data_IF_700563256013
#
_entry.id   IF_700563256013
#
_cell.length_a   1.000
_cell.length_b   1.000
_cell.length_c   1.000
_cell.angle_alpha   90.00
_cell.angle_beta   90.00
_cell.angle_gamma   90.00
#
_symmetry.space_group_name_H-M   'P 1'
#
loop_
_entity.id
_entity.type
_entity.pdbx_description
1 polymer ?
#
# COMPACT_ATOMS: atom_id res chain seq x y z
N UNK A 1 -47.11 -86.33 -34.97
CA UNK A 1 -46.63 -85.38 -35.67
C UNK A 1 -46.23 -84.49 -34.79
N UNK A 2 -45.52 -84.44 -34.03
CA UNK A 2 -45.24 -83.39 -32.70
C UNK A 2 -44.29 -82.48 -33.32
N UNK A 3 -45.18 -81.27 -33.36
CA UNK A 3 -44.38 -79.83 -33.65
C UNK A 3 -43.46 -79.34 -32.43
N UNK A 4 -42.37 -79.32 -32.32
CA UNK A 4 -41.54 -78.78 -31.65
C UNK A 4 -41.67 -77.06 -31.57
N UNK A 5 -41.74 -76.11 -30.25
CA UNK A 5 -42.03 -74.75 -30.06
C UNK A 5 -40.30 -74.39 -29.55
N UNK A 6 -39.72 -74.00 -30.39
CA UNK A 6 -38.59 -72.89 -29.98
C UNK A 6 -39.00 -71.76 -28.95
N UNK A 7 -38.25 -71.41 -27.98
CA UNK A 7 -38.54 -69.96 -26.98
C UNK A 7 -37.24 -69.19 -27.40
N UNK A 8 -38.09 -67.98 -27.81
CA UNK A 8 -37.36 -66.85 -28.06
C UNK A 8 -37.16 -65.94 -26.99
N UNK A 9 -35.32 -66.67 -26.44
CA UNK A 9 -34.79 -65.74 -24.92
C UNK A 9 -34.79 -63.93 -25.70
N UNK A 10 -35.60 -63.33 -25.71
CA UNK A 10 -35.11 -61.94 -26.02
C UNK A 10 -34.13 -61.07 -25.19
N UNK A 11 -32.55 -61.14 -25.09
CA UNK A 11 -31.94 -60.41 -24.62
C UNK A 11 -31.90 -58.67 -24.20
N UNK A 12 -32.86 -58.23 -23.24
CA UNK A 12 -32.64 -56.85 -22.74
C UNK A 12 -31.09 -56.30 -22.20
N UNK A 13 -30.71 -55.78 -23.30
CA UNK A 13 -29.17 -54.85 -22.89
C UNK A 13 -30.19 -53.55 -22.47
N UNK A 14 -30.05 -53.83 -21.43
CA UNK A 14 -30.07 -52.46 -20.37
C UNK A 14 -29.15 -51.35 -20.45
N UNK A 15 -29.20 -50.56 -21.36
CA UNK A 15 -28.21 -49.62 -21.52
C UNK A 15 -28.43 -48.82 -20.14
N UNK A 16 -27.43 -48.90 -19.30
CA UNK A 16 -27.42 -47.84 -18.26
C UNK A 16 -26.60 -46.61 -18.81
N UNK A 17 -27.39 -45.55 -18.62
CA UNK A 17 -26.54 -43.72 -19.11
C UNK A 17 -25.92 -43.97 -18.28
N UNK A 18 -24.30 -43.55 -18.53
CA UNK A 18 -23.11 -43.54 -17.48
C UNK A 18 -23.62 -41.70 -17.73
N UNK A 19 -24.03 -41.39 -16.51
CA UNK A 19 -24.10 -40.23 -15.78
C UNK A 19 -22.30 -39.48 -15.81
N UNK A 20 -22.22 -39.35 -16.91
CA UNK A 20 -21.03 -38.01 -17.16
C UNK A 20 -20.94 -37.16 -16.16
N UNK A 21 -20.50 -37.51 -14.81
CA UNK A 21 -20.94 -36.42 -14.18
C UNK A 21 -19.78 -34.76 -14.28
N UNK A 22 -20.60 -34.36 -15.19
CA UNK A 22 -19.67 -32.79 -15.39
C UNK A 22 -19.26 -32.10 -14.25
N UNK A 23 -17.46 -32.52 -14.26
CA UNK A 23 -16.51 -31.72 -12.86
C UNK A 23 -17.44 -30.37 -13.04
N UNK A 24 -17.69 -29.90 -11.87
CA UNK A 24 -18.34 -28.34 -11.60
C UNK A 24 -16.93 -27.96 -12.17
N UNK A 25 -17.08 -26.87 -13.05
CA UNK A 25 -15.64 -26.11 -13.39
C UNK A 25 -15.66 -25.00 -12.57
N UNK A 26 -14.64 -25.11 -11.35
CA UNK A 26 -14.60 -24.15 -10.33
C UNK A 26 -13.78 -23.03 -10.53
N UNK A 27 -13.81 -21.78 -10.00
CA UNK A 27 -12.83 -20.84 -10.34
C UNK A 27 -11.53 -20.26 -9.42
N UNK A 28 -10.67 -20.74 -10.01
CA UNK A 28 -9.16 -20.59 -8.78
C UNK A 28 -9.08 -19.08 -8.15
N UNK A 29 -9.29 -18.96 -6.83
CA UNK A 29 -9.52 -17.67 -6.46
C UNK A 29 -7.55 -17.79 -5.41
N UNK A 30 -7.00 -16.47 -5.78
CA UNK A 30 -5.59 -16.34 -5.16
C UNK A 30 -5.63 -14.99 -4.21
N UNK A 31 -5.20 -15.12 -2.81
CA UNK A 31 -5.66 -14.24 -1.79
C UNK A 31 -4.27 -13.78 -1.72
N UNK A 32 -3.88 -12.64 -2.38
CA UNK A 32 -2.27 -12.05 -1.89
C UNK A 32 -2.44 -10.80 -0.84
N UNK A 33 -2.03 -10.87 0.45
CA UNK A 33 -1.53 -10.76 1.47
C UNK A 33 -0.85 -9.67 1.70
N UNK A 34 -0.65 -8.40 1.27
CA UNK A 34 -0.18 -6.81 1.43
C UNK A 34 0.08 -6.53 3.12
N UNK A 35 1.05 -5.83 2.58
CA UNK A 35 1.01 -4.77 3.85
C UNK A 35 1.17 -3.91 3.38
N UNK A 36 0.53 -3.07 2.57
CA UNK A 36 0.11 -1.79 1.94
C UNK A 36 1.29 -1.23 1.94
N UNK A 37 1.78 0.03 1.84
CA UNK A 37 2.69 0.96 1.57
C UNK A 37 3.81 -0.12 1.68
N UNK A 38 4.14 -1.10 2.40
CA UNK A 38 5.42 -1.40 2.47
C UNK A 38 6.58 -1.95 1.41
N UNK A 39 5.41 -1.86 0.49
CA UNK A 39 6.42 -1.92 -0.91
C UNK A 39 7.17 -0.66 -0.82
N UNK A 40 6.60 -0.06 -0.44
CA UNK A 40 7.86 1.25 -0.57
C UNK A 40 9.17 1.33 0.08
N UNK A 41 9.20 0.43 0.90
CA UNK A 41 10.15 -0.07 1.89
C UNK A 41 10.98 -1.36 1.69
N UNK A 42 10.26 -1.97 1.48
CA UNK A 42 10.60 -3.56 1.30
C UNK A 42 10.81 -4.43 -0.47
N UNK A 43 12.12 -3.98 -0.17
CA UNK A 43 12.69 -4.44 -1.92
C UNK A 43 12.34 -5.64 -2.42
N UNK A 44 12.35 -6.58 -1.52
CA UNK A 44 11.45 -8.16 -2.15
C UNK A 44 9.86 -7.78 -2.60
N UNK A 45 9.43 -7.04 -1.77
CA UNK A 45 8.11 -6.64 -2.59
C UNK A 45 7.72 -5.31 -3.19
N UNK A 46 8.75 -4.67 -3.80
CA UNK A 46 8.77 -3.58 -4.59
C UNK A 46 7.59 -3.45 -5.48
N UNK A 47 7.18 -2.11 -6.14
CA UNK A 47 5.89 -2.09 -6.75
C UNK A 47 6.32 -2.52 -7.84
N UNK A 48 7.43 -2.68 -9.00
CA UNK A 48 7.33 -3.86 -9.97
C UNK A 48 6.96 -4.95 -9.94
N UNK A 49 7.42 -5.94 -8.80
CA UNK A 49 6.81 -6.64 -8.53
C UNK A 49 6.11 -7.21 -8.11
N UNK A 50 4.66 -6.65 -7.76
CA UNK A 50 3.32 -7.01 -8.07
C UNK A 50 2.48 -6.37 -9.83
N UNK A 51 3.29 -5.19 -10.49
CA UNK A 51 3.11 -5.25 -11.80
C UNK A 51 3.45 -6.11 -12.21
N UNK A 52 4.58 -6.50 -12.77
CA UNK A 52 4.93 -7.98 -13.21
C UNK A 52 4.23 -9.49 -12.75
N UNK A 53 3.88 -9.03 -11.69
CA UNK A 53 3.15 -10.68 -11.20
C UNK A 53 1.69 -10.12 -12.13
N UNK A 54 1.10 -9.29 -11.85
CA UNK A 54 0.10 -9.28 -12.43
C UNK A 54 -0.59 -9.62 -14.20
N UNK A 55 1.06 -9.01 -14.36
CA UNK A 55 1.33 -9.12 -15.90
C UNK A 55 1.43 -10.90 -16.28
N UNK A 56 2.02 -11.59 -15.07
CA UNK A 56 2.18 -12.98 -15.46
C UNK A 56 1.11 -13.76 -15.03
N UNK A 57 0.00 -13.36 -13.93
CA UNK A 57 -1.30 -14.24 -13.66
C UNK A 57 -2.47 -14.14 -14.86
N UNK A 58 -2.63 -12.81 -14.80
CA UNK A 58 -3.26 -12.04 -16.55
C UNK A 58 -4.80 -12.64 -15.83
N UNK A 59 -5.13 -11.89 -14.05
CA UNK A 59 -6.12 -12.79 -13.73
C UNK A 59 -7.74 -11.86 -14.48
N UNK A 60 -8.54 -12.84 -14.62
CA UNK A 60 -9.92 -12.36 -14.96
C UNK A 60 -10.69 -11.21 -14.21
N UNK A 61 -10.30 -11.10 -12.89
CA UNK A 61 -10.85 -9.93 -11.94
C UNK A 61 -9.28 -9.91 -11.08
N UNK A 62 -9.48 -8.32 -10.77
CA UNK A 62 -8.86 -8.31 -9.22
C UNK A 62 -9.84 -7.72 -8.40
N UNK A 63 -10.26 -8.16 -7.08
CA UNK A 63 -10.53 -7.91 -5.94
C UNK A 63 -9.55 -6.85 -5.22
N UNK A 64 -10.18 -5.73 -4.39
CA UNK A 64 -9.53 -5.05 -3.82
C UNK A 64 -10.28 -4.68 -2.89
N UNK A 65 -9.49 -4.24 -1.59
CA UNK A 65 -9.91 -3.51 -0.15
C UNK A 65 -10.20 -2.21 0.05
N UNK A 66 -11.42 -2.11 -1.02
CA UNK A 66 -12.44 -0.68 -0.82
C UNK A 66 -14.13 -1.20 -0.83
N UNK A 67 -14.42 -0.67 -0.40
CA UNK A 67 -16.41 -0.69 -0.25
C UNK A 67 -16.66 -0.25 -1.42
N UNK A 68 -17.36 -1.01 -2.37
CA UNK A 68 -17.89 -0.90 -3.59
C UNK A 68 -18.70 0.78 -3.98
N UNK A 69 -19.29 1.41 -2.83
CA UNK A 69 -20.02 2.71 -2.82
C UNK A 69 -18.72 3.66 -3.15
N UNK A 70 -17.44 3.42 -2.35
CA UNK A 70 -16.22 4.03 -2.61
C UNK A 70 -15.51 4.51 -3.81
N UNK A 71 -15.40 3.08 -4.35
CA UNK A 71 -14.80 2.76 -5.14
C UNK A 71 -15.38 3.77 -6.21
N UNK A 72 -16.76 3.62 -6.50
CA UNK A 72 -17.44 4.22 -7.30
C UNK A 72 -17.64 5.39 -7.71
N UNK A 73 -16.64 6.40 -6.60
CA UNK A 73 -16.26 7.88 -6.52
C UNK A 73 -14.98 7.36 -6.58
N UNK A 74 -14.33 6.47 -7.22
CA UNK A 74 -12.84 6.88 -6.51
C UNK A 74 -11.90 7.51 -5.29
N UNK A 75 -12.72 6.91 -4.81
CA UNK A 75 -12.06 7.37 -3.15
C UNK A 75 -11.50 5.90 -2.72
N UNK A 76 -10.32 6.18 -2.60
CA UNK A 76 -9.06 5.22 -1.74
C UNK A 76 -8.97 5.52 -0.47
N UNK A 77 -8.67 4.51 0.17
CA UNK A 77 -7.33 4.71 1.22
C UNK A 77 -6.00 4.97 0.77
N UNK A 78 -5.82 6.46 1.68
CA UNK A 78 -4.35 6.93 0.86
C UNK A 78 -2.95 5.99 1.11
N UNK A 79 -3.00 4.97 2.29
CA UNK A 79 -2.17 4.07 2.23
C UNK A 79 -2.03 3.03 1.89
N UNK A 80 -2.65 2.63 0.99
CA UNK A 80 -3.31 1.37 -0.39
C UNK A 80 -2.10 1.54 -1.43
N UNK A 81 -0.92 1.80 -1.51
CA UNK A 81 -0.14 1.56 -2.48
C UNK A 81 -0.47 1.19 -3.32
N UNK A 82 -0.50 -0.23 -3.07
CA UNK A 82 -0.65 -1.13 -4.07
C UNK A 82 -2.23 -1.15 -5.36
N UNK A 83 -3.03 -0.71 -4.30
CA UNK A 83 -4.18 -0.15 -5.44
C UNK A 83 -4.33 1.12 -6.10
N UNK A 84 -3.53 2.12 -6.08
CA UNK A 84 -3.59 3.33 -6.59
C UNK A 84 -2.57 3.36 -7.25
N UNK A 85 -1.47 2.95 -7.30
CA UNK A 85 -0.25 3.12 -7.82
C UNK A 85 -0.14 2.10 -8.91
N UNK A 86 -0.61 1.16 -8.36
CA UNK A 86 -0.17 -0.22 -9.59
C UNK A 86 -1.75 -0.94 -9.84
N UNK A 87 -2.63 -1.69 -9.21
CA UNK A 87 -3.44 -2.20 -9.76
C UNK A 87 -4.44 -1.30 -10.32
N UNK A 88 -4.90 -0.27 -10.09
CA UNK A 88 -5.93 0.56 -10.91
C UNK A 88 -5.25 0.94 -12.38
N UNK A 89 -4.12 1.46 -12.60
CA UNK A 89 -3.91 1.68 -13.73
C UNK A 89 -3.32 0.75 -14.46
N UNK A 90 -3.12 -0.83 -13.73
CA UNK A 90 -2.82 -1.81 -14.56
C UNK A 90 -4.14 -2.24 -15.18
N UNK A 91 -5.42 -2.63 -14.17
CA UNK A 91 -6.47 -3.05 -14.67
C UNK A 91 -7.05 -1.69 -15.76
N UNK A 92 -7.10 -0.76 -16.13
CA UNK A 92 -7.45 0.00 -16.58
C UNK A 92 -6.83 -0.17 -17.72
N UNK A 93 -5.44 -0.41 -18.25
CA UNK A 93 -4.45 -0.64 -19.32
C UNK A 93 -5.07 -2.26 -19.54
N UNK A 94 -5.19 -2.95 -19.07
CA UNK A 94 -6.08 -4.24 -19.80
C UNK A 94 -7.56 -4.99 -19.38
N UNK A 95 -8.03 -3.75 -19.41
CA UNK A 95 -9.51 -4.14 -19.62
C UNK A 95 -9.85 -5.24 -18.23
N UNK A 96 -8.98 -4.95 -17.43
CA UNK A 96 -9.50 -6.42 -16.06
C UNK A 96 -10.71 -5.52 -15.16
N UNK A 97 -12.05 -6.85 -14.75
CA UNK A 97 -12.53 -6.49 -14.19
C UNK A 97 -12.01 -5.99 -12.49
N UNK A 98 -12.21 -4.82 -11.93
CA UNK A 98 -12.17 -4.59 -10.66
C UNK A 98 -13.26 -5.07 -9.76
N UNK A 99 -13.18 -5.42 -8.41
CA UNK A 99 -14.41 -6.26 -7.53
C UNK A 99 -14.12 -5.54 -6.46
N UNK A 100 -14.75 -4.47 -5.63
CA UNK A 100 -14.42 -3.87 -4.46
C UNK A 100 -15.05 -4.85 -3.42
N UNK A 101 -14.12 -5.13 -2.50
CA UNK A 101 -14.86 -6.18 -1.86
C UNK A 101 -15.20 -5.71 -0.55
N UNK A 102 -14.20 -4.48 -0.14
CA UNK A 102 -14.78 -4.20 1.36
C UNK A 102 -15.73 -3.89 2.00
N UNK A 103 -15.47 -3.50 3.21
CA UNK A 103 -17.13 -3.37 4.15
C UNK A 103 -16.33 -1.59 5.64
N UNK A 104 -16.85 -1.39 5.26
CA UNK A 104 -16.44 -0.45 6.93
C UNK A 104 -17.82 0.18 7.28
N UNK A 105 -17.47 -0.15 9.19
CA UNK A 105 -18.62 0.44 9.60
C UNK A 105 -19.15 1.60 9.70
N UNK A 106 -20.09 2.11 10.81
CA UNK A 106 -20.96 3.20 10.70
C UNK A 106 -19.47 3.60 11.14
N UNK A 107 -19.42 5.55 11.00
CA UNK A 107 -18.61 6.37 11.68
C UNK A 107 -18.32 6.33 13.22
N UNK A 108 -19.48 6.36 13.69
CA UNK A 108 -19.54 6.55 15.38
C UNK A 108 -19.05 4.89 15.93
N UNK A 109 -19.20 3.98 14.87
CA UNK A 109 -18.66 2.66 15.56
C UNK A 109 -16.89 2.68 15.01
N UNK A 110 -16.38 3.30 13.86
CA UNK A 110 -15.37 3.36 13.95
C UNK A 110 -14.85 4.53 14.72
N UNK A 111 -15.09 5.61 15.24
CA UNK A 111 -14.80 6.32 15.93
C UNK A 111 -14.51 5.55 17.45
N UNK A 112 -15.12 4.42 18.39
CA UNK A 112 -15.35 3.71 19.11
C UNK A 112 -14.11 2.64 19.18
N UNK A 113 -14.41 2.06 17.49
CA UNK A 113 -13.44 0.83 17.91
C UNK A 113 -12.16 0.75 17.32
N UNK A 114 -11.86 2.16 16.84
CA UNK A 114 -10.48 2.56 16.38
C UNK A 114 -10.15 3.55 17.44
N UNK A 115 -10.08 4.00 18.05
CA UNK A 115 -9.72 5.08 19.16
C UNK A 115 -9.26 5.89 18.16
N UNK A 116 -9.73 6.63 17.73
CA UNK A 116 -9.68 7.67 16.30
C UNK A 116 -9.34 8.79 17.50
N UNK A 117 -8.15 9.97 17.36
CA UNK A 117 -8.14 11.08 18.07
C UNK A 117 -9.18 12.03 17.75
N UNK A 118 -10.00 12.49 19.00
CA UNK A 118 -10.71 13.59 18.45
C UNK A 118 -10.44 14.64 18.96
N UNK A 119 -9.26 14.74 19.62
CA UNK A 119 -8.46 15.93 20.45
C UNK A 119 -7.84 16.83 19.23
N UNK A 120 -7.20 16.37 18.15
CA UNK A 120 -6.24 16.59 17.26
C UNK A 120 -7.09 17.41 16.53
N UNK A 121 -6.52 18.88 15.94
CA UNK A 121 -7.13 19.62 15.16
C UNK A 121 -6.90 19.09 13.91
N UNK A 122 -8.39 18.83 12.75
CA UNK A 122 -8.30 17.96 11.51
C UNK A 122 -7.45 18.57 10.36
N UNK A 123 -7.10 19.75 10.41
CA UNK A 123 -5.81 20.30 9.67
C UNK A 123 -4.43 19.92 10.06
N UNK A 124 -3.82 18.99 10.94
CA UNK A 124 -2.71 19.12 11.84
C UNK A 124 -2.84 17.12 12.05
N UNK A 125 -1.98 16.46 11.48
CA UNK A 125 -1.72 14.98 11.95
C UNK A 125 -0.72 15.08 13.02
N UNK A 126 -0.88 14.13 13.97
CA UNK A 126 0.54 13.86 14.71
C UNK A 126 1.39 12.63 14.09
N UNK A 127 2.36 12.85 14.70
CA UNK A 127 3.47 12.53 14.05
C UNK A 127 3.58 10.59 14.26
N UNK A 128 2.79 10.15 15.24
CA UNK A 128 2.67 8.98 15.45
C UNK A 128 0.62 8.73 15.75
N UNK A 129 0.39 7.56 15.37
CA UNK A 129 -0.77 7.15 16.14
C UNK A 129 -1.40 6.71 15.04
N UNK A 130 -3.11 6.47 15.07
CA UNK A 130 -3.92 6.15 14.18
C UNK A 130 -4.30 6.98 13.03
N UNK A 131 -3.77 8.40 13.22
CA UNK A 131 -3.88 9.33 12.07
C UNK A 131 -2.86 10.39 11.68
N UNK A 132 -2.36 9.65 12.19
CA UNK A 132 -0.06 10.00 11.88
C UNK A 132 0.41 9.59 10.91
N UNK A 133 1.17 10.06 10.60
CA UNK A 133 2.35 9.28 9.29
C UNK A 133 2.50 8.21 9.28
N UNK A 134 2.24 7.33 8.47
CA UNK A 134 2.27 5.80 8.05
C UNK A 134 3.88 5.72 8.37
N UNK A 135 4.48 5.24 8.63
CA UNK A 135 5.85 4.33 8.71
C UNK A 135 6.09 2.83 9.37
N UNK A 136 7.27 2.48 8.89
CA UNK A 136 7.84 1.49 9.10
C UNK A 136 8.74 1.22 9.87
N UNK A 137 8.30 1.59 11.79
CA UNK A 137 9.31 1.66 12.71
C UNK A 137 10.22 -0.33 12.98
N UNK A 138 9.74 -0.86 12.61
CA UNK A 138 10.25 -2.62 12.87
C UNK A 138 11.36 -2.96 11.54
N UNK A 139 12.41 -2.71 12.04
CA UNK A 139 13.82 -3.37 11.06
C UNK A 139 12.99 -4.90 10.04
N UNK A 140 12.50 -5.40 10.88
CA UNK A 140 11.39 -6.46 9.78
C UNK A 140 11.30 -6.38 8.85
N UNK A 141 10.65 -5.06 8.64
CA UNK A 141 9.70 -4.90 7.00
C UNK A 141 10.78 -5.16 5.94
N UNK A 142 12.13 -4.88 6.21
CA UNK A 142 13.06 -4.35 5.05
C UNK A 142 13.33 -5.94 4.32
N UNK A 143 12.93 -6.80 5.26
CA UNK A 143 12.80 -8.47 4.79
C UNK A 143 11.39 -9.26 4.12
N UNK A 144 10.68 -8.25 4.15
CA UNK A 144 9.61 -8.53 3.98
C UNK A 144 8.96 -9.12 2.17
N UNK A 145 8.65 -10.22 2.46
CA UNK A 145 8.78 -10.73 0.73
C UNK A 145 7.44 -10.45 0.20
N UNK A 146 7.63 -10.75 -0.99
CA UNK A 146 5.70 -10.55 -2.18
C UNK A 146 4.93 -11.50 -1.95
N UNK A 147 5.68 -12.96 -1.29
CA UNK A 147 4.51 -13.96 -0.62
C UNK A 147 4.23 -13.69 0.73
N UNK A 148 5.01 -13.27 1.58
CA UNK A 148 5.17 -13.47 3.04
C UNK A 148 3.85 -13.71 3.71
N UNK A 149 3.33 -13.44 3.37
CA UNK A 149 1.71 -13.46 3.53
C UNK A 149 1.27 -15.13 3.29
N UNK A 150 2.10 -15.61 2.97
CA UNK A 150 1.47 -17.71 2.34
C UNK A 150 2.41 -18.33 3.69
N UNK A 151 3.34 -17.58 3.87
CA UNK A 151 3.57 -18.19 5.78
C UNK A 151 2.74 -18.05 6.37
N UNK A 152 2.39 -19.36 7.21
CA UNK A 152 2.10 -19.75 8.14
C UNK A 152 2.45 -19.10 9.57
N UNK A 153 3.47 -18.99 9.32
CA UNK A 153 4.77 -17.93 10.71
C UNK A 153 4.26 -16.49 10.98
N UNK A 154 3.86 -16.34 9.51
CA UNK A 154 3.80 -14.64 9.54
C UNK A 154 2.32 -14.69 10.02
N UNK A 155 1.46 -14.90 9.65
CA UNK A 155 0.02 -15.11 9.97
C UNK A 155 -0.32 -15.67 11.46
N UNK A 156 0.25 -16.06 12.05
CA UNK A 156 0.48 -16.94 13.41
C UNK A 156 0.01 -15.44 14.58
N UNK A 157 0.41 -14.51 14.82
CA UNK A 157 0.27 -13.39 15.56
C UNK A 157 -1.29 -12.86 15.18
N UNK A 158 -1.61 -12.70 14.03
CA UNK A 158 -2.58 -12.10 13.75
C UNK A 158 -3.66 -13.16 14.44
N UNK A 159 -3.81 -14.44 13.98
CA UNK A 159 -4.63 -15.21 14.30
C UNK A 159 -5.11 -15.39 16.03
N UNK A 160 -3.90 -15.09 16.41
CA UNK A 160 -3.97 -15.39 17.85
C UNK A 160 -4.88 -14.55 18.44
N UNK A 161 -4.54 -13.19 17.57
CA UNK A 161 -5.14 -11.79 18.13
C UNK A 161 -6.85 -12.26 17.94
N UNK A 162 -7.13 -12.74 16.88
CA UNK A 162 -8.44 -12.73 16.69
C UNK A 162 -9.37 -13.87 17.24
N UNK A 163 -8.56 -14.67 17.80
CA UNK A 163 -9.15 -15.86 18.33
C UNK A 163 -9.06 -15.87 19.84
N UNK A 164 -7.98 -15.17 20.55
CA UNK A 164 -8.16 -14.69 21.80
C UNK A 164 -9.76 -14.01 22.34
N UNK A 165 -10.36 -14.56 23.52
CA UNK A 165 -10.97 -13.94 23.98
C UNK A 165 -10.58 -12.48 24.48
N UNK A 166 -11.69 -11.40 24.25
CA UNK A 166 -11.77 -10.13 24.95
C UNK A 166 -11.44 -10.23 26.17
N UNK A 167 -11.00 -9.45 27.25
CA UNK A 167 -10.55 -9.37 28.53
C UNK A 167 -12.19 -8.62 29.34
N UNK A 168 -13.06 -8.52 28.41
CA UNK A 168 -14.01 -7.61 28.95
C UNK A 168 -14.77 -7.23 27.36
N UNK A 169 -15.96 -7.74 27.15
CA UNK A 169 -17.05 -7.61 26.04
C UNK A 169 -17.09 -5.91 26.15
N UNK A 170 -17.26 -4.93 26.49
CA UNK A 170 -17.09 -3.56 26.03
C UNK A 170 -15.47 -3.37 25.22
N UNK A 171 -15.09 -4.46 25.57
CA UNK A 171 -13.31 -3.65 24.58
C UNK A 171 -13.49 -5.15 23.18
N UNK A 172 -14.15 -5.91 23.01
CA UNK A 172 -14.59 -6.30 22.03
C UNK A 172 -14.86 -6.02 20.34
N UNK A 173 -15.03 -4.70 20.40
CA UNK A 173 -15.44 -4.26 19.54
C UNK A 173 -14.73 -4.14 18.07
N UNK A 174 -13.19 -3.24 18.71
CA UNK A 174 -12.11 -3.86 17.35
C UNK A 174 -12.73 -5.26 16.81
N UNK A 175 -12.58 -6.33 17.45
CA UNK A 175 -12.95 -7.27 16.76
C UNK A 175 -13.51 -7.70 16.11
N UNK A 176 -14.84 -7.78 16.86
CA UNK A 176 -16.04 -7.75 16.02
C UNK A 176 -16.33 -6.80 15.05
N UNK A 177 -15.86 -5.47 14.75
CA UNK A 177 -15.86 -5.16 13.78
C UNK A 177 -14.55 -5.80 12.35
N UNK A 178 -13.46 -6.19 12.70
CA UNK A 178 -12.90 -7.11 11.90
C UNK A 178 -13.09 -8.68 11.36
N UNK A 179 -13.45 -8.86 11.98
CA UNK A 179 -14.61 -10.02 11.87
C UNK A 179 -15.86 -10.32 10.80
N UNK A 180 -16.32 -9.35 11.23
CA UNK A 180 -17.57 -9.01 10.45
C UNK A 180 -17.13 -8.09 9.00
N UNK A 181 -16.03 -7.28 9.05
CA UNK A 181 -15.81 -7.01 7.95
C UNK A 181 -14.90 -7.90 7.17
N UNK A 182 -14.00 -8.61 7.39
CA UNK A 182 -13.57 -9.96 6.88
C UNK A 182 -14.54 -10.88 6.21
N UNK A 183 -15.58 -11.46 6.75
CA UNK A 183 -16.80 -11.71 6.53
C UNK A 183 -17.54 -11.34 5.21
N UNK A 184 -17.66 -10.14 5.50
CA UNK A 184 -18.08 -9.14 4.31
C UNK A 184 -16.96 -9.45 3.12
N UNK A 185 -15.78 -9.19 3.20
CA UNK A 185 -15.23 -9.37 2.30
C UNK A 185 -14.89 -10.91 1.81
N UNK A 186 -15.49 -11.58 2.08
CA UNK A 186 -15.29 -12.97 1.69
C UNK A 186 -16.87 -13.41 1.19
N UNK A 187 -17.57 -12.80 1.60
CA UNK A 187 -19.06 -13.04 0.32
C UNK A 187 -18.67 -12.20 -0.78
N UNK A 188 -18.47 -11.43 -0.57
CA UNK A 188 -18.04 -10.16 -2.13
C UNK A 188 -17.31 -11.28 -3.03
N UNK A 189 -16.23 -11.78 -2.54
CA UNK A 189 -14.87 -12.72 -3.23
C UNK A 189 -15.82 -14.33 -3.99
N UNK A 190 -16.66 -14.57 -2.81
CA UNK A 190 -17.50 -15.61 -3.53
C UNK A 190 -18.87 -15.14 -4.64
N UNK A 191 -19.24 -14.15 -4.86
CA UNK A 191 -19.98 -13.44 -6.11
C UNK A 191 -19.29 -13.47 -7.24
N UNK A 192 -18.07 -12.86 -6.86
CA UNK A 192 -17.01 -12.73 -8.50
C UNK A 192 -16.86 -13.66 -8.68
N UNK A 193 -16.93 -15.41 -7.83
CA UNK A 193 -16.01 -16.41 -8.12
C UNK A 193 -16.80 -16.96 -8.70
N UNK A 194 -18.36 -16.87 -8.68
CA UNK A 194 -19.41 -17.97 -9.36
C UNK A 194 -19.53 -16.91 -10.15
N UNK A 195 -19.57 -15.44 -10.68
CA UNK A 195 -19.41 -15.06 -12.02
C UNK A 195 -18.53 -15.55 -12.90
N UNK A 196 -17.00 -15.99 -12.16
CA UNK A 196 -16.39 -16.08 -13.51
C UNK A 196 -15.44 -17.56 -13.14
N UNK A 197 -16.51 -18.69 -13.26
CA UNK A 197 -16.20 -20.17 -13.37
C UNK A 197 -15.40 -20.26 -14.51
N UNK A 198 -14.36 -21.32 -14.16
CA UNK A 198 -13.19 -21.53 -14.93
C UNK A 198 -12.17 -20.71 -14.77
N UNK A 199 -12.15 -19.40 -14.20
CA UNK A 199 -11.02 -17.99 -14.15
C UNK A 199 -10.90 -18.04 -13.36
N UNK A 200 -9.54 -17.21 -13.34
CA UNK A 200 -8.73 -17.02 -12.16
C UNK A 200 -8.96 -15.46 -11.24
N UNK A 201 -9.59 -15.19 -10.29
CA UNK A 201 -9.53 -14.19 -9.64
C UNK A 201 -8.48 -13.57 -8.67
N UNK A 202 -7.97 -12.95 -8.68
CA UNK A 202 -7.02 -12.53 -7.88
C UNK A 202 -7.67 -11.42 -6.64
N UNK A 203 -7.30 -11.83 -5.28
CA UNK A 203 -7.95 -10.90 -3.96
C UNK A 203 -6.49 -10.26 -3.55
N UNK A 204 -6.56 -8.92 -4.27
CA UNK A 204 -5.34 -8.19 -2.71
C UNK A 204 -5.79 -7.11 -1.93
N UNK A 205 -5.33 -7.90 -0.72
CA UNK A 205 -6.33 -7.46 0.96
C UNK A 205 -4.85 -7.08 1.35
N UNK A 206 -4.92 -6.34 2.56
CA UNK A 206 -4.14 -6.35 3.64
C UNK A 206 -4.19 -7.96 4.28
N UNK A 207 -2.87 -8.09 4.60
CA UNK A 207 -2.43 -9.68 5.23
C UNK A 207 -3.11 -9.82 6.10
N UNK A 208 -3.73 -9.39 7.45
CA UNK A 208 -4.66 -9.21 7.92
C UNK A 208 -5.51 -9.71 8.11
N UNK A 209 -6.49 -10.20 6.93
CA UNK A 209 -7.53 -10.63 6.43
C UNK A 209 -7.41 -12.47 5.24
N UNK A 210 -6.52 -12.09 5.30
CA UNK A 210 -6.48 -13.15 4.63
C UNK A 210 -6.46 -14.92 4.88
N UNK A 211 -6.43 -14.87 5.92
CA UNK A 211 -6.22 -16.55 6.61
C UNK A 211 -7.95 -16.38 7.24
N UNK A 212 -8.79 -15.71 7.39
CA UNK A 212 -10.12 -15.88 7.81
C UNK A 212 -10.91 -15.59 6.43
N UNK A 213 -10.47 -14.85 5.31
CA UNK A 213 -11.28 -15.07 3.31
C UNK A 213 -11.01 -16.35 3.36
N UNK A 214 -10.05 -16.95 3.61
CA UNK A 214 -9.49 -18.34 3.17
C UNK A 214 -10.29 -19.57 3.71
N UNK A 215 -9.98 -19.28 5.25
CA UNK A 215 -11.22 -20.30 6.22
C UNK A 215 -12.41 -20.34 6.16
N UNK A 216 -12.99 -18.97 5.58
CA UNK A 216 -14.73 -18.65 4.95
C UNK A 216 -15.15 -19.91 3.66
N UNK A 217 -13.68 -19.13 2.35
CA UNK A 217 -13.81 -19.32 0.88
C UNK A 217 -13.97 -21.21 0.85
N UNK A 218 -12.84 -22.04 1.97
CA UNK A 218 -12.91 -23.07 2.00
C UNK A 218 -13.43 -24.33 1.75
N UNK A 219 -14.56 -24.08 2.12
CA UNK A 219 -16.12 -24.76 2.06
C UNK A 219 -17.15 -24.36 1.11
N UNK A 220 -16.53 -23.68 -0.25
CA UNK A 220 -17.41 -23.06 -0.98
C UNK A 220 -16.94 -24.25 -2.06
N UNK A 221 -17.87 -24.73 -2.61
CA UNK A 221 -17.21 -26.00 -4.19
C UNK A 221 -17.49 -25.47 -5.25
N UNK A 222 -17.58 -24.12 -5.54
CA UNK A 222 -17.35 -23.62 -6.64
C UNK A 222 -16.11 -23.01 -6.78
N UNK A 223 -15.40 -22.54 -5.75
CA UNK A 223 -13.94 -22.20 -5.21
C UNK A 223 -13.02 -23.22 -5.28
N UNK A 224 -11.87 -22.79 -6.20
CA UNK A 224 -10.90 -23.51 -5.97
C UNK A 224 -9.85 -22.37 -5.63
N UNK A 225 -9.70 -22.24 -3.63
CA UNK A 225 -7.82 -21.51 -3.37
C UNK A 225 -6.96 -22.22 -3.97
N UNK A 226 -6.06 -21.48 -3.87
CA UNK A 226 -4.48 -22.00 -4.38
C UNK A 226 -4.04 -20.73 -4.06
N UNK A 227 -2.95 -21.12 -3.23
CA UNK A 227 -1.61 -20.07 -2.57
C UNK A 227 -1.22 -19.06 -3.68
N UNK A 228 -0.97 -17.55 -3.72
CA UNK A 228 -0.60 -16.64 -4.52
C UNK A 228 0.69 -17.07 -5.11
N UNK A 229 1.26 -17.79 -4.15
CA UNK A 229 2.96 -18.24 -4.48
C UNK A 229 2.75 -19.05 -5.81
N UNK A 230 1.72 -19.95 -6.06
CA UNK A 230 2.01 -21.23 -6.53
C UNK A 230 1.62 -20.81 -8.07
N UNK A 231 1.38 -19.54 -8.45
CA UNK A 231 0.80 -18.64 -9.48
C UNK A 231 2.23 -18.15 -10.69
N UNK A 232 3.30 -18.55 -9.48
CA UNK A 232 4.75 -18.09 -9.93
C UNK A 232 4.98 -16.95 -9.31
N UNK A 233 6.16 -16.61 -9.57
CA UNK A 233 6.84 -15.37 -9.22
C UNK A 233 8.21 -14.59 -10.79
N UNK A 234 7.90 -13.70 -10.93
CA UNK A 234 8.69 -12.71 -11.89
C UNK A 234 9.80 -12.75 -11.91
N UNK A 235 10.94 -12.90 -12.51
CA UNK A 235 11.99 -13.02 -12.47
C UNK A 235 12.82 -11.24 -12.82
N UNK A 236 13.31 -10.91 -11.80
CA UNK A 236 14.19 -9.97 -11.82
C UNK A 236 14.19 -8.79 -13.10
N UNK A 237 14.49 -9.55 -14.61
CA UNK A 237 14.45 -8.97 -15.26
C UNK A 237 13.03 -7.91 -15.35
N UNK A 238 11.66 -8.84 -15.41
CA UNK A 238 10.82 -8.65 -15.47
C UNK A 238 9.97 -7.41 -14.74
N UNK A 239 10.90 -7.59 -13.53
CA UNK A 239 10.48 -6.70 -11.99
C UNK A 239 10.85 -5.44 -12.68
N UNK A 240 12.16 -5.47 -13.01
CA UNK A 240 12.79 -4.07 -13.12
C UNK A 240 11.82 -3.65 -14.65
N UNK A 241 11.94 -4.10 -16.11
CA UNK A 241 10.82 -3.75 -16.75
C UNK A 241 9.55 -2.58 -16.35
N UNK A 242 8.92 -3.35 -15.40
CA UNK A 242 7.57 -3.25 -14.79
C UNK A 242 7.44 -2.35 -13.55
N UNK A 243 8.96 -1.68 -13.34
CA UNK A 243 9.27 -0.31 -12.35
C UNK A 243 9.19 0.40 -13.07
N UNK A 244 7.84 1.75 -12.99
CA UNK A 244 8.03 2.63 -13.65
C UNK A 244 8.90 4.23 -13.11
N UNK A 245 9.14 5.48 -13.80
CA UNK A 245 9.31 5.80 -12.50
C UNK A 245 8.31 6.86 -11.75
N UNK A 246 7.18 6.55 -12.11
CA UNK A 246 6.47 6.80 -10.80
C UNK A 246 6.70 6.51 -9.41
N UNK A 247 7.18 4.90 -9.76
CA UNK A 247 7.17 3.92 -8.55
C UNK A 247 8.01 4.17 -8.13
N UNK A 248 9.38 4.15 -8.97
CA UNK A 248 11.24 5.14 -8.17
C UNK A 248 10.48 6.18 -7.77
N UNK A 249 9.90 7.20 -7.81
CA UNK A 249 9.59 8.42 -7.74
C UNK A 249 8.58 8.09 -5.84
N UNK A 250 7.95 7.07 -5.78
CA UNK A 250 6.98 6.55 -4.38
C UNK A 250 8.06 6.66 -3.92
N UNK A 251 9.41 5.48 -3.92
CA UNK A 251 9.98 4.87 -3.08
C UNK A 251 10.99 5.90 -2.96
N UNK A 252 11.59 6.94 -3.16
CA UNK A 252 12.52 8.13 -3.17
C UNK A 252 11.48 9.08 -2.21
N UNK A 253 10.42 9.21 -2.61
CA UNK A 253 9.36 10.32 -1.71
C UNK A 253 9.18 9.88 -0.41
N UNK A 254 8.88 8.79 0.09
CA UNK A 254 8.26 7.75 1.01
C UNK A 254 9.29 7.52 2.25
N UNK A 255 10.77 6.95 1.47
CA UNK A 255 12.18 6.96 2.13
C UNK A 255 13.17 8.04 2.86
N UNK A 256 13.14 9.11 1.82
CA UNK A 256 13.67 10.51 2.01
C UNK A 256 13.34 11.49 2.41
N UNK A 257 12.19 11.62 1.81
CA UNK A 257 11.06 13.03 2.31
C UNK A 257 9.92 13.02 3.33
N UNK A 258 9.54 11.46 3.19
CA UNK A 258 8.55 11.32 4.28
C UNK A 258 9.09 11.23 5.39
N UNK A 259 8.21 10.76 6.77
CA UNK A 259 8.54 10.19 8.20
C UNK A 259 9.34 9.03 7.96
N UNK A 260 9.02 7.99 7.26
CA UNK A 260 10.27 6.64 7.21
C UNK A 260 11.14 7.31 7.71
N UNK A 261 11.96 8.42 6.93
CA UNK A 261 13.67 8.66 7.01
C UNK A 261 13.81 8.96 8.09
N UNK A 262 12.62 9.42 9.23
CA UNK A 262 12.64 9.08 10.75
C UNK A 262 13.15 8.41 11.49
N UNK A 263 12.87 7.18 10.98
CA UNK A 263 13.02 5.74 11.91
C UNK A 263 14.01 4.87 11.76
N UNK A 264 14.74 5.42 11.40
CA UNK A 264 16.55 4.59 10.83
C UNK A 264 16.08 3.30 9.91
N UNK A 265 15.12 2.86 9.49
CA UNK A 265 14.45 1.66 8.93
C UNK A 265 14.52 2.28 7.81
N UNK A 266 15.71 2.48 6.85
CA UNK A 266 15.58 2.40 5.40
C UNK A 266 17.13 1.51 4.79
N UNK A 267 16.34 0.26 3.87
CA UNK A 267 17.19 0.03 2.87
C UNK A 267 18.19 1.03 2.21
N UNK A 268 19.37 1.44 2.40
CA UNK A 268 19.94 2.64 1.82
C UNK A 268 20.48 1.97 0.72
N UNK A 269 21.02 0.58 0.35
CA UNK A 269 21.48 -0.14 -0.93
C UNK A 269 20.68 0.13 -2.03
N UNK A 270 18.95 -0.35 -1.65
CA UNK A 270 18.23 -0.32 -2.54
C UNK A 270 17.68 1.39 -2.86
N UNK A 271 17.85 1.71 -1.77
CA UNK A 271 16.91 3.63 -2.18
C UNK A 271 18.55 4.33 -3.59
N UNK A 272 19.38 3.66 -3.36
CA UNK A 272 20.73 4.49 -4.05
C UNK A 272 20.33 4.12 -5.50
N UNK A 273 20.41 2.45 -5.20
CA UNK A 273 19.97 2.21 -7.39
C UNK A 273 19.07 2.72 -7.65
N UNK A 274 17.40 3.08 -6.72
CA UNK A 274 16.99 3.39 -7.24
C UNK A 274 16.63 5.16 -7.60
N UNK A 275 17.73 5.98 -6.59
CA UNK A 275 17.97 6.72 -7.04
C UNK A 275 18.79 7.13 -7.98
N UNK A 276 19.50 6.56 -8.48
CA UNK A 276 20.54 6.19 -9.84
C UNK A 276 19.71 5.92 -10.86
N UNK A 277 19.12 4.97 -10.88
CA UNK A 277 18.26 4.65 -12.26
C UNK A 277 16.61 6.14 -12.33
N UNK A 278 16.77 6.83 -11.41
CA UNK A 278 15.66 7.78 -11.66
C UNK A 278 16.25 8.87 -12.03
N UNK A 279 17.70 9.73 -11.55
CA UNK A 279 18.06 10.25 -11.40
C UNK A 279 18.75 10.27 -13.54
N UNK A 280 19.01 9.19 -13.66
CA UNK A 280 19.67 8.82 -15.15
C UNK A 280 18.46 8.91 -16.23
N UNK A 281 17.11 8.71 -16.03
CA UNK A 281 16.42 8.97 -16.80
C UNK A 281 15.89 10.15 -17.62
N UNK A 282 15.87 11.11 -16.40
CA UNK A 282 16.24 12.38 -16.67
C UNK A 282 16.44 13.62 -15.88
N UNK A 283 17.50 14.50 -16.07
CA UNK A 283 18.03 15.21 -14.76
C UNK A 283 17.02 16.16 -14.74
N UNK A 284 16.53 16.50 -13.49
CA UNK A 284 15.10 16.73 -13.25
C UNK A 284 15.63 17.71 -11.64
N UNK A 285 14.73 18.90 -11.15
CA UNK A 285 14.97 19.47 -9.70
C UNK A 285 14.66 18.68 -8.44
N UNK A 286 13.55 17.96 -9.23
CA UNK A 286 12.83 16.68 -8.36
C UNK A 286 14.21 15.59 -7.91
N UNK A 287 14.94 14.99 -9.07
CA UNK A 287 15.92 14.34 -8.54
C UNK A 287 17.17 15.05 -8.32
N UNK A 288 17.23 16.07 -8.15
CA UNK A 288 18.24 16.83 -7.39
C UNK A 288 18.13 17.12 -6.09
N UNK A 289 16.62 17.26 -5.66
CA UNK A 289 16.36 17.64 -4.68
C UNK A 289 16.36 16.25 -3.60
N UNK A 290 15.76 14.85 -3.88
CA UNK A 290 16.66 13.33 -3.92
C UNK A 290 17.57 12.89 -3.35
N UNK A 291 18.62 13.53 -4.53
CA UNK A 291 20.09 13.14 -4.20
C UNK A 291 20.53 14.14 -3.11
N UNK A 292 20.41 15.22 -2.65
CA UNK A 292 20.57 16.34 -1.39
C UNK A 292 20.11 15.67 -0.36
N UNK A 293 18.94 15.24 -0.64
CA UNK A 293 18.50 14.62 1.03
C UNK A 293 18.83 12.89 1.21
N UNK A 294 19.42 12.51 0.42
CA UNK A 294 20.35 11.28 0.84
C UNK A 294 21.33 11.47 1.13
N UNK A 295 21.76 12.55 0.16
CA UNK A 295 23.75 12.60 0.62
C UNK A 295 23.72 13.25 2.11
N UNK A 296 22.71 14.44 2.33
CA UNK A 296 22.99 14.13 4.09
C UNK A 296 22.35 12.72 5.07
N UNK A 297 21.23 12.20 4.58
CA UNK A 297 20.71 11.43 5.28
C UNK A 297 21.68 10.00 5.32
N UNK A 298 22.65 9.95 4.57
CA UNK A 298 23.61 8.96 4.44
C UNK A 298 25.27 9.38 4.90
N UNK A 299 25.14 11.03 5.10
CA UNK A 299 26.51 11.46 5.87
C UNK A 299 27.06 11.42 4.24
N UNK A 300 27.24 11.63 3.16
CA UNK A 300 27.96 12.23 1.85
C UNK A 300 27.84 13.29 1.81
N UNK A 301 27.00 14.32 2.06
CA UNK A 301 27.34 15.99 2.17
C UNK A 301 26.87 16.51 3.13
N UNK A 302 27.81 17.45 3.59
CA UNK A 302 27.73 18.47 4.61
C UNK A 302 26.41 19.28 4.78
N UNK A 303 26.01 19.58 5.48
CA UNK A 303 25.12 20.29 6.26
C UNK A 303 24.86 21.52 5.32
N UNK A 304 25.76 21.95 5.46
CA UNK A 304 26.47 23.35 4.36
C UNK A 304 26.37 23.47 3.07
N UNK A 305 26.79 22.34 2.23
CA UNK A 305 26.67 21.73 1.09
C UNK A 305 25.51 21.86 0.52
N UNK A 306 24.13 21.12 1.59
CA UNK A 306 22.50 21.00 1.20
C UNK A 306 22.19 21.98 0.92
N UNK A 307 22.39 23.01 2.14
CA UNK A 307 22.07 24.14 2.24
C UNK A 307 22.23 25.02 1.09
N UNK A 308 23.28 25.37 0.35
CA UNK A 308 23.79 25.49 -0.99
C UNK A 308 22.52 24.31 -1.99
N UNK A 309 22.36 23.35 -1.84
CA UNK A 309 22.12 22.87 -3.39
C UNK A 309 20.83 23.00 -3.45
N UNK A 310 19.77 22.65 -2.07
CA UNK A 310 18.69 23.49 -1.74
C UNK A 310 18.05 24.77 -2.04
N UNK A 311 18.70 25.94 -1.65
CA UNK A 311 18.65 27.81 -2.42
C UNK A 311 19.31 27.27 -3.63
N UNK A 312 19.67 26.65 -4.57
CA UNK A 312 19.76 26.85 -6.13
C UNK A 312 18.49 25.95 -6.56
N UNK A 313 17.99 24.79 -6.07
CA UNK A 313 16.96 24.33 -6.04
C UNK A 313 15.49 25.36 -5.82
N UNK A 314 14.98 25.53 -4.91
CA UNK A 314 14.42 26.70 -4.54
C UNK A 314 14.52 28.21 -5.42
N UNK A 315 15.32 28.29 -6.19
CA UNK A 315 15.59 29.76 -7.02
C UNK A 315 15.50 29.56 -8.40
N UNK A 316 15.69 27.81 -8.94
CA UNK A 316 15.28 27.61 -10.52
C UNK A 316 13.76 27.48 -10.73
N UNK A 317 13.93 27.98 -12.13
CA UNK A 317 12.57 28.22 -12.37
C UNK A 317 11.90 26.43 -13.07
N UNK A 318 12.42 25.93 -13.35
CA UNK A 318 12.01 24.45 -13.39
C UNK A 318 11.41 23.99 -12.23
N UNK A 319 12.07 24.66 -11.33
CA UNK A 319 11.26 23.53 -9.55
C UNK A 319 10.22 24.28 -9.23
N UNK A 320 9.36 24.93 -10.04
CA UNK A 320 7.76 25.14 -9.83
C UNK A 320 7.40 24.19 -10.54
N UNK A 321 7.13 23.07 -10.93
CA UNK A 321 7.01 21.77 -11.06
C UNK A 321 6.47 20.54 -9.99
N UNK A 322 5.21 20.17 -9.91
CA UNK A 322 4.68 19.33 -9.19
C UNK A 322 5.72 18.05 -8.84
N UNK A 323 5.63 17.11 -7.75
CA UNK A 323 5.96 15.86 -7.73
C UNK A 323 6.18 15.08 -8.64
N UNK A 324 6.51 14.28 -9.37
CA UNK A 324 6.02 12.64 -10.27
C UNK A 324 4.62 12.74 -9.50
N UNK A 325 5.29 11.86 -8.24
CA UNK A 325 4.14 11.23 -7.54
C UNK A 325 4.17 12.07 -6.12
N UNK A 326 2.99 12.30 -5.43
CA UNK A 326 3.21 13.07 -3.81
C UNK A 326 2.04 11.80 -2.57
N UNK A 327 1.32 10.75 -3.28
CA UNK A 327 0.71 10.31 -2.32
C UNK A 327 -0.63 10.84 -1.65
N UNK A 328 -1.01 12.22 -2.25
CA UNK A 328 -1.81 13.10 -1.77
C UNK A 328 -3.07 12.98 -2.83
N UNK A 329 -3.80 12.98 -1.32
CA UNK A 329 -5.64 12.72 -2.34
C UNK A 329 -6.48 14.02 -1.61
N UNK A 330 -6.34 15.18 -0.85
CA UNK A 330 -6.20 16.50 -0.59
C UNK A 330 -5.66 17.41 -0.99
N UNK A 331 -5.65 17.91 -2.57
CA UNK A 331 -5.06 18.83 -2.61
C UNK A 331 -5.09 20.52 -2.22
N UNK A 332 -5.77 20.61 -1.25
CA UNK A 332 -5.97 21.82 -0.24
C UNK A 332 -4.96 21.32 1.13
N UNK A 333 -4.63 20.34 1.01
CA UNK A 333 -3.59 20.03 2.04
C UNK A 333 -2.07 20.31 1.98
N UNK A 334 -1.92 20.52 3.13
CA UNK A 334 0.40 20.41 2.72
C UNK A 334 0.46 18.82 3.09
N UNK A 335 -0.21 17.80 3.61
CA UNK A 335 0.18 16.81 3.54
C UNK A 335 -0.25 15.91 3.34
N UNK A 336 0.88 14.22 3.34
CA UNK A 336 0.23 13.08 3.03
C UNK A 336 -0.26 12.07 3.79
N UNK A 337 -0.16 10.90 3.28
CA UNK A 337 -0.40 10.04 4.73
C UNK A 337 0.76 9.43 5.06
N UNK A 338 2.27 10.06 4.52
CA UNK A 338 3.20 9.39 4.75
C UNK A 338 4.49 10.65 5.15
N UNK A 339 3.68 11.91 4.59
CA UNK A 339 5.23 12.99 4.63
C UNK A 339 3.99 14.53 5.26
N UNK A 340 4.99 15.18 6.05
CA UNK A 340 3.83 15.92 6.31
C UNK A 340 4.15 17.69 5.38
N UNK A 341 4.77 17.00 4.48
CA UNK A 341 5.01 18.26 3.01
C UNK A 341 4.91 17.90 1.90
N UNK A 342 3.77 17.09 1.77
CA UNK A 342 4.06 16.03 0.50
C UNK A 342 3.32 16.47 -0.79
N UNK A 343 2.59 17.83 -0.10
CA UNK A 343 1.78 18.59 -1.59
C UNK A 343 2.38 19.75 -1.73
N UNK A 344 3.60 20.10 -1.35
CA UNK A 344 4.18 21.08 -2.07
C UNK A 344 4.95 20.09 -3.26
N UNK A 345 4.89 21.71 -4.38
CA UNK A 345 6.06 21.72 -5.52
C UNK A 345 7.60 21.72 -5.16
N UNK A 346 8.31 21.27 -5.99
CA UNK A 346 9.84 20.86 -5.69
C UNK A 346 10.28 22.20 -5.26
N UNK A 347 9.82 23.41 -5.52
CA UNK A 347 10.43 24.54 -5.46
C UNK A 347 10.04 24.86 -3.74
N UNK A 348 9.16 24.75 -3.38
CA UNK A 348 8.30 25.19 -2.03
C UNK A 348 8.99 23.76 -1.18
N UNK A 349 8.92 22.64 -1.52
CA UNK A 349 9.85 21.14 -0.90
C UNK A 349 11.28 22.11 -0.54
N UNK A 350 12.09 22.45 -1.57
CA UNK A 350 13.29 22.37 -1.47
C UNK A 350 13.52 23.64 0.00
N UNK A 351 12.27 24.85 -0.41
CA UNK A 351 12.42 25.51 0.88
C UNK A 351 12.36 24.87 2.02
N UNK A 352 10.91 24.28 2.09
CA UNK A 352 11.48 23.37 3.90
C UNK A 352 12.58 22.47 4.33
N UNK A 353 13.24 22.17 3.46
CA UNK A 353 14.52 20.89 3.34
C UNK A 353 15.12 21.99 3.67
N UNK A 354 15.67 22.80 3.18
CA UNK A 354 16.69 24.17 3.32
C UNK A 354 16.58 24.41 5.00
N UNK A 355 15.00 24.72 5.50
CA UNK A 355 15.01 25.10 6.28
C UNK A 355 15.51 24.30 7.79
N UNK A 356 15.00 22.94 7.21
CA UNK A 356 15.27 21.79 8.30
C UNK A 356 16.77 21.60 8.39
N UNK A 357 17.88 22.29 7.18
CA UNK A 357 19.04 21.93 7.43
C UNK A 357 19.71 22.91 7.91
N UNK A 358 19.04 24.34 7.98
CA UNK A 358 19.34 25.43 8.83
C UNK A 358 18.86 25.34 10.31
N UNK A 359 17.49 24.09 10.61
CA UNK A 359 17.78 24.34 11.57
C UNK A 359 18.57 23.17 12.40
N UNK A 360 19.15 22.25 11.94
CA UNK A 360 20.18 21.42 11.98
C UNK A 360 21.26 22.26 11.96
N UNK A 361 21.98 23.38 11.40
CA UNK A 361 23.28 23.95 12.05
C UNK A 361 22.78 25.21 12.90
N UNK A 362 21.87 24.72 13.92
CA UNK A 362 21.43 25.99 14.93
C UNK A 362 21.18 27.45 14.76
N UNK A 363 20.66 27.61 12.93
CA UNK A 363 20.41 28.93 11.94
C UNK A 363 18.65 29.02 12.61
N UNK A 364 18.58 28.75 13.77
CA UNK A 364 16.52 28.83 14.03
C UNK A 364 16.09 30.49 13.53
N UNK A 365 16.61 31.75 13.45
CA UNK A 365 15.58 32.67 12.82
C UNK A 365 15.65 32.79 11.38
N UNK A 366 17.01 32.48 11.01
CA UNK A 366 16.99 31.95 9.36
C UNK A 366 16.23 30.93 8.73
N UNK A 367 16.04 29.97 9.35
CA UNK A 367 15.49 28.82 9.40
C UNK A 367 14.24 29.40 9.33
N UNK A 368 13.59 29.93 10.63
CA UNK A 368 12.07 30.67 10.50
C UNK A 368 11.76 31.24 9.59
N UNK A 369 12.37 32.75 9.02
CA UNK A 369 12.69 33.73 8.03
C UNK A 369 12.09 32.94 6.53
N UNK A 370 12.90 31.66 6.23
CA UNK A 370 12.12 31.14 4.91
C UNK A 370 10.86 29.88 5.25
N UNK A 371 10.47 29.34 6.32
CA UNK A 371 9.26 28.96 6.60
C UNK A 371 8.20 29.94 6.14
N UNK A 372 8.11 31.42 7.02
CA UNK A 372 7.34 32.47 7.02
C UNK A 372 7.74 33.06 5.49
N UNK A 373 7.97 33.36 4.66
CA UNK A 373 8.42 33.58 3.24
C UNK A 373 7.54 32.37 2.79
N UNK A 374 7.64 31.02 2.91
CA UNK A 374 7.14 30.24 2.26
C UNK A 374 5.50 30.15 2.16
N UNK A 375 5.20 30.34 3.84
CA UNK A 375 4.29 30.31 4.43
C UNK A 375 3.08 31.82 3.97
N UNK A 376 3.49 32.98 3.07
CA UNK A 376 3.02 33.89 2.68
C UNK A 376 2.96 33.46 1.10
N UNK A 377 3.17 32.44 0.79
CA UNK A 377 2.98 31.96 -0.62
C UNK A 377 1.58 30.88 -0.59
N UNK A 378 1.38 30.92 0.27
CA UNK A 378 0.49 29.02 1.01
C UNK A 378 -1.18 29.83 0.59
N UNK A 379 -2.05 29.20 0.16
CA UNK A 379 -3.51 29.15 0.82
C UNK A 379 -3.07 28.88 2.46
N UNK A 380 -4.26 29.70 3.15
CA UNK A 380 -4.45 30.29 4.86
C UNK A 380 -4.35 28.69 5.42
N UNK A 381 -5.15 27.36 4.48
CA UNK A 381 -5.20 26.36 5.19
C UNK A 381 -3.58 25.66 5.28
N UNK A 382 -3.22 25.72 3.87
CA UNK A 382 -1.56 25.06 3.62
C UNK A 382 -0.56 25.90 4.81
N UNK A 383 -0.91 27.37 5.12
CA UNK A 383 0.51 27.87 5.63
C UNK A 383 0.02 27.37 7.42
N UNK A 384 -1.18 26.88 7.82
CA UNK A 384 -1.39 27.20 9.05
C UNK A 384 -0.65 25.10 9.24
N UNK A 385 -1.11 24.79 8.36
CA UNK A 385 -0.52 23.33 8.40
C UNK A 385 0.78 23.32 8.19
N UNK A 386 1.39 24.04 7.87
CA UNK A 386 2.99 24.48 7.48
C UNK A 386 3.30 24.68 9.29
N UNK A 387 2.89 25.67 9.96
CA UNK A 387 3.22 26.36 10.93
C UNK A 387 3.09 25.08 12.08
N UNK A 388 1.57 23.94 11.63
CA UNK A 388 1.87 23.40 12.91
C UNK A 388 2.96 21.93 12.53
N UNK A 389 3.69 22.06 11.17
CA UNK A 389 4.36 20.77 11.64
C UNK A 389 5.97 21.36 11.21
N UNK A 390 6.04 22.41 11.98
CA UNK A 390 7.19 22.81 11.75
C UNK A 390 8.24 22.42 12.63
N UNK A 391 7.73 21.89 14.11
CA UNK A 391 8.29 21.44 15.08
C UNK A 391 8.86 20.13 14.64
N UNK A 392 8.44 19.39 13.45
CA UNK A 392 9.27 18.32 12.83
C UNK A 392 9.97 18.15 12.00
N UNK A 393 10.68 19.40 12.00
CA UNK A 393 11.80 20.10 11.09
C UNK A 393 13.18 20.18 11.88
N UNK A 394 12.94 20.31 13.27
CA UNK A 394 13.65 21.21 14.21
C UNK A 394 14.11 19.61 15.00
N UNK A 395 15.53 19.52 15.32
CA UNK A 395 16.50 18.37 16.03
C UNK A 395 15.69 17.73 16.58
N UNK A 396 15.48 16.31 17.05
CA UNK A 396 15.01 15.60 18.19
C UNK A 396 15.81 15.84 19.00
N UNK A 397 15.68 17.15 20.35
CA UNK A 397 16.76 17.12 21.06
C UNK A 397 16.76 15.49 21.68
N UNK A 398 18.60 15.14 21.62
CA UNK A 398 18.73 14.02 22.01
C UNK A 398 18.81 14.07 23.96
N UNK A 399 18.16 13.32 24.17
CA UNK A 399 17.87 13.57 25.81
C UNK A 399 19.31 12.81 25.98
N UNK A 400 19.92 14.28 26.98
CA UNK A 400 21.11 14.14 27.49
C UNK A 400 21.63 12.48 27.59
N UNK A 401 22.28 12.04 26.87
CA UNK A 401 22.59 10.32 27.50
C UNK A 401 23.27 11.26 29.05
N UNK A 402 22.71 10.54 29.99
CA UNK A 402 23.37 11.21 31.42
C UNK A 402 24.55 9.80 31.70
N UNK A 403 25.52 10.01 31.78
CA UNK A 403 26.58 9.98 31.96
C UNK A 403 26.47 8.44 33.30
#
# INVERSE_FOLDING_TARGET
MLRRAFPWFALLVAVIPSLVQAQEVRTRVAILGVEHAAQLVAEKDQPGMLAAWLDLVKPAAVCIERPPEQASRQDYYEFTYEIQGIILPWAAKNATELCPIDWMPPVDDQLLGFGLDLDTPLEVRKAQGFQGFLTFPDRKILDWDFFSADDPATLAPLQKWATEPAPRADRDLPRRLYLYRTFMQAQRVRAIARKRRGETVLVVVGYFHKPDIEAILKHDSAIELVPAASLGRPGNAAVRAATTADHRGAILAFNLLGMQATTGVVNWGWVERILADFAGEAPSPEAQLFQTRYGILTGKISLAEAARSYTTIAEDAASAEPFGWTGVKDKSRIDSFFDPFGNLDVRQRARVELARTLFAEGKNARAQQVLDTLAATLSPRKALQLRGYTPLLEPVATAAKTP
#
